data_IF_673864302778
#
_entry.id   IF_673864302778
#
_cell.length_a   1.000
_cell.length_b   1.000
_cell.length_c   1.000
_cell.angle_alpha   90.00
_cell.angle_beta   90.00
_cell.angle_gamma   90.00
#
_symmetry.space_group_name_H-M   'P 1'
#
loop_
_entity.id
_entity.type
_entity.pdbx_description
1 polymer ?
#
# COMPACT_ATOMS: atom_id res chain seq x y z
N UNK A 1 -10.79 -22.33 5.78
CA UNK A 1 -9.81 -23.22 4.56
C UNK A 1 -9.10 -22.53 3.55
N UNK A 2 -9.31 -21.36 3.19
CA UNK A 2 -8.45 -20.19 2.14
C UNK A 2 -8.06 -19.38 2.85
N UNK A 3 -8.21 -19.26 4.10
CA UNK A 3 -7.40 -17.84 4.74
C UNK A 3 -6.55 -19.04 5.75
N UNK A 4 -6.61 -20.16 6.11
CA UNK A 4 -5.79 -20.58 6.80
C UNK A 4 -4.56 -21.48 5.79
N UNK A 5 -4.78 -21.40 4.48
CA UNK A 5 -3.80 -21.79 3.34
C UNK A 5 -2.96 -20.69 3.24
N UNK A 6 -3.58 -19.88 2.93
CA UNK A 6 -3.05 -17.93 3.13
C UNK A 6 -1.96 -18.41 4.09
N UNK A 7 -2.48 -18.01 5.15
CA UNK A 7 -1.49 -18.07 6.86
C UNK A 7 -0.66 -19.07 6.75
N UNK A 8 -0.82 -20.45 6.29
CA UNK A 8 0.10 -21.75 6.37
C UNK A 8 1.22 -21.06 5.23
N UNK A 9 1.05 -20.78 4.25
CA UNK A 9 1.61 -20.08 2.71
C UNK A 9 2.76 -19.11 2.95
N UNK A 10 2.02 -18.03 3.89
CA UNK A 10 2.83 -16.84 3.75
C UNK A 10 3.65 -17.08 4.89
N UNK A 11 3.55 -17.65 6.04
CA UNK A 11 3.75 -17.55 7.09
C UNK A 11 5.07 -18.88 7.43
N UNK A 12 4.47 -20.62 7.78
CA UNK A 12 4.82 -21.69 7.41
C UNK A 12 6.08 -21.92 6.40
N UNK A 13 5.43 -21.57 4.98
CA UNK A 13 6.16 -21.99 3.94
C UNK A 13 7.24 -21.10 3.39
N UNK A 14 6.49 -19.74 3.53
CA UNK A 14 7.66 -18.64 2.74
C UNK A 14 8.34 -18.03 4.22
N UNK A 15 8.12 -18.36 5.12
CA UNK A 15 8.65 -17.59 6.22
C UNK A 15 8.78 -16.58 7.11
N UNK A 16 7.77 -15.45 6.38
CA UNK A 16 7.54 -14.23 6.45
C UNK A 16 6.85 -14.42 8.48
N UNK A 17 7.54 -13.10 8.36
CA UNK A 17 6.62 -12.84 9.88
C UNK A 17 6.11 -10.90 10.17
N UNK A 18 5.47 -11.10 11.17
CA UNK A 18 4.63 -10.10 11.30
C UNK A 18 5.42 -9.04 12.81
N UNK A 19 5.51 -7.69 12.60
CA UNK A 19 5.61 -6.68 13.14
C UNK A 19 4.48 -5.52 13.28
N UNK A 20 3.06 -5.78 13.23
CA UNK A 20 2.12 -4.82 13.60
C UNK A 20 1.23 -4.58 14.72
N UNK A 21 1.88 -3.42 15.02
CA UNK A 21 0.92 -2.87 16.59
C UNK A 21 0.39 -1.92 16.48
N UNK A 22 0.27 -1.46 15.21
CA UNK A 22 -0.72 -0.39 14.96
C UNK A 22 -2.78 -0.94 15.00
N UNK A 23 -3.17 -0.23 14.86
CA UNK A 23 -4.76 -1.16 14.94
C UNK A 23 -5.04 -0.54 13.66
N UNK A 24 -5.84 -1.51 13.57
CA UNK A 24 -6.49 -1.35 11.76
C UNK A 24 -7.67 -1.08 11.81
N UNK A 25 -8.05 0.33 11.44
CA UNK A 25 -9.35 0.35 11.52
C UNK A 25 -10.44 0.35 10.46
N UNK A 26 -11.62 0.35 10.79
CA UNK A 26 -12.96 0.47 9.32
C UNK A 26 -12.44 1.12 8.13
N UNK A 27 -11.85 2.72 8.59
CA UNK A 27 -11.36 3.20 7.44
C UNK A 27 -10.33 3.90 7.54
N UNK A 28 -9.22 3.79 6.81
CA UNK A 28 -7.89 3.94 6.71
C UNK A 28 -7.28 4.20 4.96
N UNK A 29 -6.70 4.45 5.11
CA UNK A 29 -5.30 4.37 3.88
C UNK A 29 -3.87 3.70 4.08
N UNK A 30 -3.53 2.68 3.29
CA UNK A 30 -2.31 1.47 3.73
C UNK A 30 -1.32 2.20 2.71
N UNK A 31 -0.49 2.78 3.16
CA UNK A 31 0.78 3.23 2.40
C UNK A 31 1.79 2.03 2.67
N UNK A 32 2.03 1.36 1.34
CA UNK A 32 2.70 0.38 1.33
C UNK A 32 4.11 0.71 0.64
N UNK A 33 4.86 0.31 1.06
CA UNK A 33 6.70 0.33 0.51
C UNK A 33 7.10 -0.93 0.74
N UNK A 34 8.70 -0.62 0.88
CA UNK A 34 8.48 -0.89 -0.54
C UNK A 34 7.81 -1.26 -2.21
N UNK A 35 7.96 -0.73 -3.08
CA UNK A 35 6.95 -1.50 -4.58
C UNK A 35 7.93 -1.79 -5.52
N UNK A 36 8.61 -2.76 -5.56
CA UNK A 36 10.00 -3.01 -6.76
C UNK A 36 9.66 -4.23 -7.53
N UNK A 37 8.53 -5.17 -7.34
CA UNK A 37 8.39 -6.24 -7.95
C UNK A 37 6.99 -6.43 -7.52
N UNK A 38 6.05 -7.41 -8.56
CA UNK A 38 5.55 -8.23 -8.71
C UNK A 38 4.82 -9.01 -7.67
N UNK A 39 5.56 -9.53 -7.14
CA UNK A 39 5.81 -10.25 -5.82
C UNK A 39 5.12 -9.34 -4.42
N UNK A 40 5.47 -8.16 -4.32
CA UNK A 40 4.86 -7.56 -3.40
C UNK A 40 3.39 -7.60 -3.58
N UNK A 41 2.83 -7.47 -4.93
CA UNK A 41 0.96 -7.69 -4.85
C UNK A 41 0.53 -9.41 -4.39
N UNK A 42 1.72 -10.14 -4.78
CA UNK A 42 1.38 -11.93 -4.32
C UNK A 42 1.26 -11.94 -2.48
N UNK A 43 2.75 -11.19 -2.25
CA UNK A 43 2.80 -11.23 -0.91
C UNK A 43 1.40 -10.36 0.12
N UNK A 44 1.67 -8.99 -0.67
CA UNK A 44 0.36 -8.55 0.13
C UNK A 44 -1.54 -9.01 -0.46
N UNK A 45 -1.67 -9.66 -1.11
CA UNK A 45 -2.54 -10.63 -1.31
C UNK A 45 -3.10 -11.80 -0.28
N UNK A 46 -1.28 -12.78 0.19
CA UNK A 46 -1.79 -13.75 0.67
C UNK A 46 -1.75 -13.11 2.08
N UNK A 47 -1.07 -11.65 2.64
CA UNK A 47 -1.01 -11.00 4.09
C UNK A 47 -2.49 -10.84 4.15
N UNK A 48 -3.32 -10.33 3.20
CA UNK A 48 -4.42 -9.67 3.30
C UNK A 48 -5.35 -10.42 3.62
N UNK A 49 -5.16 -11.55 2.93
CA UNK A 49 -6.37 -13.00 2.96
C UNK A 49 -5.99 -13.92 4.37
N UNK A 50 -4.69 -13.51 4.76
CA UNK A 50 -4.07 -14.75 5.79
C UNK A 50 -5.25 -13.60 7.60
N UNK A 51 -4.83 -12.16 7.24
CA UNK A 51 -4.88 -11.88 8.06
C UNK A 51 -6.71 -11.05 7.76
N UNK A 52 -7.61 -11.22 7.60
CA UNK A 52 -9.20 -10.86 6.84
C UNK A 52 -8.95 -9.23 7.21
N UNK A 53 -8.10 -8.60 6.18
CA UNK A 53 -7.71 -6.92 5.71
C UNK A 53 -8.77 -6.46 5.08
N UNK A 54 -9.32 -7.20 4.19
CA UNK A 54 -10.44 -6.59 3.29
C UNK A 54 -9.85 -5.74 2.70
N UNK A 55 -8.82 -5.20 2.17
CA UNK A 55 -8.22 -3.81 1.85
C UNK A 55 -8.47 -4.28 0.15
N UNK A 56 -9.00 -2.64 -0.05
CA UNK A 56 -8.88 -2.54 -2.16
C UNK A 56 -7.50 -2.08 -1.93
N UNK A 57 -7.06 -2.10 -3.40
CA UNK A 57 -6.15 -1.58 -4.39
C UNK A 57 -6.39 -1.02 -5.78
N UNK A 58 -5.35 0.12 -6.13
CA UNK A 58 -5.74 0.49 -7.08
C UNK A 58 -4.96 -0.44 -8.39
N UNK A 59 -5.33 -0.71 -9.15
CA UNK A 59 -4.83 -1.47 -10.40
C UNK A 59 -5.02 -0.83 -11.94
N UNK A 60 -4.10 -0.63 -12.43
CA UNK A 60 -4.17 -0.32 -14.15
C UNK A 60 -5.43 -0.40 -14.69
N UNK A 61 -6.79 -0.28 -15.55
CA UNK A 61 -7.65 -0.32 -16.06
C UNK A 61 -7.27 -1.37 -17.27
N UNK A 62 -5.96 -1.50 -17.79
CA UNK A 62 -5.44 -2.16 -18.56
C UNK A 62 -5.47 -3.97 -18.33
N UNK A 63 -5.62 -4.47 -17.11
CA UNK A 63 -5.60 -5.62 -16.37
C UNK A 63 -7.37 -6.12 -15.81
N UNK A 64 -8.23 -4.87 -16.33
CA UNK A 64 -9.49 -5.91 -15.99
C UNK A 64 -10.49 -6.00 -17.23
N UNK A 65 -9.39 -6.82 -18.07
CA UNK A 65 -10.28 -7.53 -19.00
C UNK A 65 -10.49 -9.41 -19.15
N UNK A 66 -11.21 -9.87 -19.54
CA UNK A 66 -12.18 -10.90 -19.49
C UNK A 66 -10.81 -12.18 -19.67
N UNK A 67 -10.40 -13.22 -18.95
CA UNK A 67 -11.07 -13.42 -17.56
C UNK A 67 -10.38 -12.75 -16.72
N UNK A 68 -9.34 -11.75 -16.26
CA UNK A 68 -8.76 -11.56 -15.52
C UNK A 68 -9.21 -10.19 -14.37
N UNK A 69 -10.30 -9.65 -15.09
CA UNK A 69 -10.87 -8.60 -14.52
C UNK A 69 -12.10 -9.57 -13.54
N UNK A 70 -12.84 -10.05 -13.77
CA UNK A 70 -13.52 -10.42 -12.33
C UNK A 70 -12.64 -11.19 -11.36
N UNK A 71 -11.34 -11.73 -11.28
CA UNK A 71 -11.04 -11.84 -10.40
C UNK A 71 -10.07 -10.72 -9.58
N UNK A 72 -9.66 -10.10 -10.41
CA UNK A 72 -9.28 -8.74 -9.70
C UNK A 72 -10.31 -7.59 -8.96
N UNK A 73 -11.29 -7.50 -9.70
CA UNK A 73 -12.40 -6.82 -8.74
C UNK A 73 -13.16 -7.87 -7.64
N UNK A 74 -12.80 -9.23 -7.32
CA UNK A 74 -12.84 -10.33 -6.27
C UNK A 74 -12.22 -9.79 -5.53
N UNK A 75 -10.84 -9.63 -5.65
CA UNK A 75 -9.39 -9.34 -4.90
C UNK A 75 -9.59 -7.77 -4.37
N UNK A 76 -10.37 -6.91 -4.82
CA UNK A 76 -10.29 -5.78 -4.21
C UNK A 76 -9.85 -4.86 -5.28
N UNK A 77 -9.77 -5.36 -6.21
CA UNK A 77 -8.93 -4.41 -7.36
C UNK A 77 -9.99 -3.25 -7.79
N UNK A 78 -9.05 -1.90 -7.84
CA UNK A 78 -9.86 -0.70 -8.30
C UNK A 78 -9.53 -0.43 -9.35
N UNK A 79 -10.08 -0.43 -10.92
CA UNK A 79 -9.60 0.46 -11.91
C UNK A 79 -8.98 1.89 -11.95
N UNK A 80 -7.81 1.92 -12.92
CA UNK A 80 -7.16 3.09 -12.65
C UNK A 80 -7.34 3.97 -14.19
N UNK A 81 -8.12 5.24 -14.38
CA UNK A 81 -7.79 5.74 -15.70
C UNK A 81 -7.13 6.91 -16.15
N UNK A 82 -5.72 6.98 -16.31
CA UNK A 82 -4.36 7.16 -16.31
C UNK A 82 -4.92 9.12 -16.44
N UNK A 83 -5.86 9.22 -17.15
CA UNK A 83 -6.40 10.18 -17.84
C UNK A 83 -6.86 11.65 -16.73
N UNK A 84 -6.97 10.44 -15.73
CA UNK A 84 -8.12 11.34 -14.79
C UNK A 84 -7.74 11.47 -13.16
N UNK A 85 -6.27 11.99 -13.34
CA UNK A 85 -5.55 11.82 -11.70
C UNK A 85 -6.20 12.89 -10.68
N UNK A 86 -6.54 13.79 -11.30
CA UNK A 86 -7.39 14.86 -10.08
C UNK A 86 -8.80 14.28 -9.79
N UNK A 87 -9.54 13.85 -10.46
CA UNK A 87 -10.83 13.26 -10.59
C UNK A 87 -10.74 12.04 -9.88
N UNK A 88 -9.43 11.02 -10.04
CA UNK A 88 -9.29 9.44 -9.27
C UNK A 88 -9.28 10.11 -7.32
N UNK A 89 -8.50 11.02 -7.37
CA UNK A 89 -8.21 11.26 -5.93
C UNK A 89 -9.63 11.79 -4.92
N UNK A 90 -10.35 12.83 -6.03
CA UNK A 90 -11.50 13.71 -5.64
C UNK A 90 -12.92 12.39 -5.11
N UNK A 91 -12.86 11.43 -6.14
CA UNK A 91 -13.56 10.28 -6.08
C UNK A 91 -13.30 9.25 -5.23
N UNK A 92 -12.00 9.25 -4.53
CA UNK A 92 -11.65 8.25 -3.56
C UNK A 92 -11.91 8.99 -2.53
N UNK A 93 -11.97 10.49 -2.56
CA UNK A 93 -11.97 10.83 -0.86
C UNK A 93 -13.58 10.70 -0.80
N UNK A 94 -14.60 11.23 -1.76
CA UNK A 94 -15.86 10.60 -1.71
C UNK A 94 -16.54 9.68 -0.96
N UNK A 95 -15.76 8.26 -1.94
CA UNK A 95 -15.93 7.41 -1.48
C UNK A 95 -15.52 6.88 -0.27
N UNK A 96 -14.04 7.41 0.29
CA UNK A 96 -14.22 7.46 2.01
C UNK A 96 -14.69 7.64 2.98
N UNK A 97 -15.47 8.75 2.48
CA UNK A 97 -16.27 9.43 3.06
C UNK A 97 -18.19 9.04 3.62
N UNK A 98 -18.50 8.16 2.25
CA UNK A 98 -19.90 7.90 2.23
C UNK A 98 -19.76 6.28 2.39
N UNK A 99 -18.77 5.52 2.24
CA UNK A 99 -18.20 4.49 2.63
C UNK A 99 -19.04 3.65 4.66
N UNK A 100 -18.96 2.79 4.44
CA UNK A 100 -19.01 2.60 6.25
C UNK A 100 -17.78 1.82 6.59
N UNK A 101 -16.95 1.18 5.56
CA UNK A 101 -15.48 0.78 5.00
C UNK A 101 -14.52 1.14 4.09
N UNK A 102 -13.67 1.86 4.42
CA UNK A 102 -12.62 2.29 3.58
C UNK A 102 -11.46 1.70 3.99
N UNK A 103 -11.03 0.90 3.28
CA UNK A 103 -9.28 0.42 2.84
C UNK A 103 -8.84 0.47 2.26
N UNK A 104 -7.89 1.22 1.52
CA UNK A 104 -7.34 1.76 0.49
C UNK A 104 -5.68 1.15 0.57
N UNK A 105 -4.77 0.71 -0.43
CA UNK A 105 -3.87 0.35 -0.06
C UNK A 105 -3.27 0.48 -1.37
N UNK A 106 -2.68 2.23 -1.07
CA UNK A 106 -1.79 2.80 -2.49
C UNK A 106 -0.06 2.62 -1.78
N UNK A 107 0.75 2.27 -3.29
CA UNK A 107 2.17 2.55 -3.42
C UNK A 107 2.41 3.16 -3.72
N UNK A 108 2.89 4.54 -3.02
CA UNK A 108 3.37 6.16 -3.45
C UNK A 108 4.42 6.00 -4.13
N UNK A 109 5.57 5.15 -4.59
CA UNK A 109 5.87 5.40 -5.84
C UNK A 109 5.69 4.91 -7.11
N UNK A 110 4.02 4.31 -6.84
CA UNK A 110 3.28 4.27 -8.53
C UNK A 110 3.80 3.57 -9.56
N UNK A 111 5.40 3.01 -9.42
CA UNK A 111 6.01 2.18 -10.40
C UNK A 111 6.56 1.20 -9.66
N UNK A 112 7.15 -0.01 -10.29
CA UNK A 112 8.20 -0.93 -9.54
C UNK A 112 9.24 -0.63 -10.05
N UNK A 113 9.93 0.64 -10.68
CA UNK A 113 11.65 1.25 -11.13
C UNK A 113 11.71 1.96 -10.56
N UNK A 114 13.19 2.75 -10.48
CA UNK A 114 13.61 3.57 -9.20
C UNK A 114 12.80 4.36 -9.32
N UNK A 115 12.11 5.47 -8.35
CA UNK A 115 12.06 6.80 -8.41
C UNK A 115 12.48 7.34 -6.98
N UNK A 116 12.91 8.51 -6.95
CA UNK A 116 13.03 9.34 -5.99
C UNK A 116 11.70 10.39 -5.67
N UNK A 117 11.15 10.66 -6.16
CA UNK A 117 9.66 11.38 -6.36
C UNK A 117 8.41 10.55 -6.13
N UNK A 118 7.68 10.73 -4.88
CA UNK A 118 6.66 9.87 -4.43
C UNK A 118 5.33 10.65 -5.08
N UNK A 119 4.15 10.14 -4.98
CA UNK A 119 3.29 10.18 -5.37
C UNK A 119 2.02 10.85 -4.07
N UNK A 120 1.55 12.24 -4.02
CA UNK A 120 1.36 12.31 -3.04
C UNK A 120 -0.46 11.91 -2.82
N UNK A 121 -0.77 11.21 -3.84
CA UNK A 121 -2.47 11.67 -4.08
C UNK A 121 -2.94 10.64 -2.96
N UNK A 122 -2.47 9.45 -2.60
CA UNK A 122 -3.11 8.54 -0.63
C UNK A 122 -3.23 9.72 -0.10
N UNK A 123 -1.99 10.77 0.37
CA UNK A 123 -2.41 11.78 1.28
C UNK A 123 -3.31 12.65 1.30
N UNK A 124 -3.53 13.21 0.14
CA UNK A 124 -4.97 14.29 -0.43
C UNK A 124 -6.17 13.50 0.00
N UNK A 125 -6.17 11.98 -0.66
CA UNK A 125 -7.19 11.52 0.31
C UNK A 125 -7.38 11.26 1.41
N UNK A 126 -6.69 10.88 2.18
CA UNK A 126 -6.46 10.90 3.66
C UNK A 126 -7.77 11.83 4.33
N UNK A 127 -6.09 12.94 3.97
CA UNK A 127 -6.73 14.63 4.04
C UNK A 127 -8.16 15.13 4.33
N UNK A 128 -8.44 14.78 2.98
CA UNK A 128 -9.95 14.95 2.79
C UNK A 128 -10.88 14.29 3.28
N UNK A 129 -10.62 13.07 3.55
CA UNK A 129 -11.57 12.46 3.82
C UNK A 129 -11.15 11.93 6.01
N UNK A 130 -10.19 12.58 6.55
CA UNK A 130 -9.59 12.49 7.61
C UNK A 130 -9.61 11.23 8.07
N UNK A 131 -8.52 10.39 7.12
CA UNK A 131 -8.69 9.27 7.53
C UNK A 131 -7.14 8.87 8.07
N UNK A 132 -6.87 8.27 8.83
CA UNK A 132 -5.40 7.95 9.27
C UNK A 132 -4.42 7.18 7.94
N UNK A 133 -3.14 7.30 7.81
CA UNK A 133 -2.58 6.47 7.23
C UNK A 133 -1.83 5.84 7.67
N UNK A 134 -1.84 4.18 7.60
CA UNK A 134 -0.84 3.24 7.96
C UNK A 134 0.18 2.94 7.24
N UNK A 135 1.27 2.74 7.61
CA UNK A 135 2.46 2.38 6.98
C UNK A 135 2.99 1.05 7.40
N UNK A 136 2.72 0.59 5.86
CA UNK A 136 3.04 -0.56 5.81
C UNK A 136 4.40 -1.11 4.99
N UNK A 137 5.28 -1.43 5.82
CA UNK A 137 6.71 -1.77 4.70
C UNK A 137 6.61 -3.49 4.41
N UNK A 138 7.18 -3.78 3.63
CA UNK A 138 7.48 -5.66 3.19
C UNK A 138 8.99 -5.17 2.67
N UNK A 139 9.36 -6.17 3.92
CA UNK A 139 11.50 -6.13 4.06
C UNK A 139 11.58 -7.41 3.35
N UNK A 140 11.75 -8.03 2.26
CA UNK A 140 12.54 -9.40 1.64
C UNK A 140 13.24 -9.97 2.84
N UNK A 141 14.25 -9.07 2.87
CA UNK A 141 15.71 -9.12 3.32
C UNK A 141 15.53 -9.95 4.66
N UNK A 142 14.66 -9.39 5.43
CA UNK A 142 14.20 -10.15 6.90
C UNK A 142 12.98 -10.63 7.04
N UNK A 143 12.50 -11.10 5.76
CA UNK A 143 11.09 -11.74 5.83
C UNK A 143 10.25 -11.18 6.73
N UNK A 144 10.03 -9.91 6.59
CA UNK A 144 9.19 -8.71 7.49
C UNK A 144 8.38 -8.02 6.91
N UNK A 145 6.68 -8.71 7.50
CA UNK A 145 5.54 -6.99 6.94
C UNK A 145 5.54 -6.38 8.30
N UNK A 146 5.48 -5.21 8.33
CA UNK A 146 5.83 -4.32 9.28
C UNK A 146 4.70 -2.97 9.19
N UNK A 147 3.86 -2.79 10.33
CA UNK A 147 3.34 -1.58 10.65
C UNK A 147 3.31 -0.88 12.22
N UNK A 148 3.98 -0.47 12.58
CA UNK A 148 4.26 -0.10 13.98
C UNK A 148 4.30 1.41 13.86
N UNK A 149 3.73 2.40 12.53
CA UNK A 149 3.51 3.67 12.29
C UNK A 149 2.41 4.37 11.90
N UNK A 150 1.49 5.10 12.29
CA UNK A 150 0.24 5.97 11.68
C UNK A 150 0.34 7.40 11.81
N UNK A 151 0.15 7.42 10.77
CA UNK A 151 0.33 9.39 10.35
C UNK A 151 -1.19 9.77 10.14
N UNK A 152 -1.55 10.88 10.97
CA UNK A 152 -2.48 11.43 10.62
C UNK A 152 -2.00 12.91 9.76
N UNK A 153 -3.02 12.80 8.98
CA UNK A 153 -2.94 14.53 7.97
C UNK A 153 -2.56 15.41 9.35
N UNK A 154 -1.16 16.18 8.91
CA UNK A 154 -1.34 17.40 9.39
C UNK A 154 -1.37 18.72 9.30
N UNK A 155 -1.90 18.19 7.15
CA UNK A 155 -1.56 19.70 6.92
C UNK A 155 -0.64 20.11 5.89
N UNK A 156 0.79 19.87 6.58
CA UNK A 156 2.32 20.03 6.23
C UNK A 156 2.34 18.87 5.57
N UNK A 157 2.23 18.59 4.49
CA UNK A 157 2.89 17.52 3.52
C UNK A 157 4.21 17.17 3.55
N UNK A 158 4.69 18.40 3.54
CA UNK A 158 6.11 17.80 3.23
C UNK A 158 6.82 17.78 4.55
N UNK A 159 6.31 18.02 5.62
CA UNK A 159 7.16 17.48 6.90
C UNK A 159 6.19 15.83 6.98
N UNK A 160 4.74 15.58 6.76
CA UNK A 160 4.70 14.60 6.88
C UNK A 160 5.10 13.18 5.90
N UNK A 161 5.16 14.08 4.65
CA UNK A 161 5.80 12.68 3.67
C UNK A 161 7.41 12.84 4.20
N UNK A 162 8.28 13.54 4.84
CA UNK A 162 9.60 13.48 5.33
C UNK A 162 9.40 12.16 6.22
N UNK A 163 8.02 12.19 7.20
CA UNK A 163 8.24 11.39 8.21
C UNK A 163 7.87 10.01 7.28
N UNK A 164 7.04 9.95 6.70
CA UNK A 164 6.71 8.85 6.35
C UNK A 164 7.56 7.97 5.39
N UNK A 165 8.51 8.67 4.23
CA UNK A 165 9.56 8.12 3.77
C UNK A 165 10.86 8.32 4.90
N UNK A 166 11.27 8.28 5.48
CA UNK A 166 11.76 8.22 7.07
C UNK A 166 11.76 6.80 7.72
N UNK A 167 10.62 6.69 7.73
CA UNK A 167 10.10 5.08 8.49
C UNK A 167 10.42 3.99 6.94
N UNK A 168 10.44 4.36 5.76
CA UNK A 168 10.80 3.27 4.75
C UNK A 168 12.12 3.30 4.07
N UNK A 169 12.73 3.82 4.92
CA UNK A 169 14.08 4.31 4.00
C UNK A 169 15.21 3.21 4.36
N UNK A 170 14.67 2.52 5.59
CA UNK A 170 15.40 0.98 5.82
C UNK A 170 15.36 -0.37 5.57
N UNK A 171 13.73 -0.05 4.70
CA UNK A 171 13.37 -1.54 4.02
C UNK A 171 13.47 -2.20 3.13
N UNK A 172 14.22 -3.40 2.92
CA UNK A 172 14.19 -3.81 1.09
C UNK A 172 13.58 -4.54 0.64
N UNK A 173 13.31 -4.13 -0.47
CA UNK A 173 12.60 -4.88 -1.33
C UNK A 173 13.01 -6.04 -1.81
N UNK A 174 12.00 -6.61 -2.81
CA UNK A 174 12.56 -7.88 -3.67
C UNK A 174 13.94 -7.87 -4.29
N UNK A 175 13.88 -6.12 -5.04
CA UNK A 175 14.87 -5.47 -5.87
C UNK A 175 15.00 -4.15 -5.40
N UNK A 176 16.19 -4.06 -4.11
CA UNK A 176 16.60 -2.90 -3.53
C UNK A 176 16.88 -1.95 -4.53
N UNK A 177 17.62 -2.07 -5.73
CA UNK A 177 17.66 -1.41 -6.46
C UNK A 177 17.13 -0.08 -6.77
N UNK A 178 16.09 -0.79 -6.72
CA UNK A 178 14.72 -0.23 -7.47
C UNK A 178 13.59 0.78 -6.96
N UNK A 179 14.26 0.70 -5.52
CA UNK A 179 13.50 1.27 -4.44
C UNK A 179 14.46 3.15 -4.08
N UNK A 180 14.17 4.07 -3.85
CA UNK A 180 14.33 5.12 -3.04
C UNK A 180 13.07 6.04 -2.37
N UNK A 181 13.79 6.48 -1.48
CA UNK A 181 12.97 7.35 -0.79
C UNK A 181 12.82 8.53 -1.08
N UNK A 182 14.19 9.37 -1.88
CA UNK A 182 14.88 10.71 -2.48
C UNK A 182 15.18 11.60 -1.66
N UNK A 183 15.14 11.03 -0.14
CA UNK A 183 16.14 11.52 1.06
C UNK A 183 17.34 12.23 0.91
N UNK A 184 18.22 12.95 1.24
CA UNK A 184 19.35 12.79 1.29
C UNK A 184 20.42 12.11 1.41
N UNK A 185 19.66 10.53 2.05
CA UNK A 185 20.50 9.74 2.27
C UNK A 185 20.39 8.70 1.97
N UNK A 186 19.44 8.91 0.99
CA UNK A 186 19.68 8.03 -0.33
C UNK A 186 21.11 7.92 -1.74
N UNK A 187 21.31 9.45 -1.56
CA UNK A 187 22.28 9.81 -2.83
C UNK A 187 23.78 8.55 -1.93
N UNK A 188 24.35 8.11 -3.26
CA UNK A 188 25.89 7.50 -2.99
C UNK A 188 26.74 8.44 -2.47
#
# INVERSE_FOLDING_TARGET
MWTEFCNWLLYKKMGWKLNVTEQYPQKCIICLAPHTSNWDFIIGQLYNTAEGMHANFLMKKEWFFWPLGPIFKGLGGIPVYRQKHMRMTDAMTQAAKDAPRFRLCITPEGTRSRVEEWKKGFYFIAQGASLPILLYGVDYERKLIQCTKTIIPSGDIEKDMTEIKNYFKDFKGKKPENFATGLETDKP
#
